data_IF_994152090485
#
_entry.id   IF_994152090485
#
_cell.length_a   1.000
_cell.length_b   1.000
_cell.length_c   1.000
_cell.angle_alpha   90.00
_cell.angle_beta   90.00
_cell.angle_gamma   90.00
#
_symmetry.space_group_name_H-M   'P 1'
#
loop_
_entity.id
_entity.type
_entity.pdbx_description
1 polymer ?
#
# COMPACT_ATOMS: atom_id res chain seq x y z
N UNK A 1 16.30 -39.42 15.07
CA UNK A 1 14.88 -38.78 15.60
C UNK A 1 14.40 -37.19 15.58
N UNK A 2 15.18 -36.19 15.72
CA UNK A 2 15.03 -34.88 15.43
C UNK A 2 14.85 -34.76 13.90
N UNK A 3 15.81 -35.23 13.00
CA UNK A 3 15.33 -34.77 11.54
C UNK A 3 13.41 -35.23 11.05
N UNK A 4 13.49 -36.47 11.75
CA UNK A 4 11.96 -36.92 11.10
C UNK A 4 11.04 -35.87 11.83
N UNK A 5 11.14 -35.20 12.84
CA UNK A 5 10.15 -34.03 13.54
C UNK A 5 10.30 -32.91 12.64
N UNK A 6 11.67 -32.35 12.18
CA UNK A 6 11.62 -31.21 11.60
C UNK A 6 10.82 -31.09 10.07
N UNK A 7 11.52 -32.62 9.79
CA UNK A 7 10.56 -32.71 8.27
C UNK A 7 8.88 -32.88 8.07
N UNK A 8 8.11 -33.10 9.25
CA UNK A 8 6.60 -33.21 9.21
C UNK A 8 6.56 -31.77 9.59
N UNK A 9 7.07 -30.66 10.96
CA UNK A 9 6.81 -29.45 10.53
C UNK A 9 7.05 -28.69 9.55
N UNK A 10 7.77 -29.13 8.92
CA UNK A 10 8.84 -28.37 7.37
C UNK A 10 7.16 -28.53 6.47
N UNK A 11 6.78 -29.73 6.35
CA UNK A 11 5.82 -29.93 5.46
C UNK A 11 4.84 -29.13 6.10
N UNK A 12 4.07 -28.75 7.01
CA UNK A 12 2.68 -28.32 7.67
C UNK A 12 3.07 -26.88 7.64
N UNK A 13 4.15 -26.32 7.73
CA UNK A 13 4.52 -24.51 8.18
C UNK A 13 4.44 -23.91 6.18
N UNK A 14 5.39 -24.76 5.41
CA UNK A 14 5.50 -24.22 4.28
C UNK A 14 4.40 -23.57 3.53
N UNK A 15 2.63 -24.29 3.13
CA UNK A 15 2.08 -23.90 2.60
C UNK A 15 1.15 -22.75 3.86
N UNK A 16 1.46 -22.44 4.54
CA UNK A 16 0.79 -21.94 5.77
C UNK A 16 1.53 -20.53 5.33
N UNK A 17 2.87 -20.96 5.51
CA UNK A 17 3.99 -19.43 5.51
C UNK A 17 3.49 -18.69 3.76
N UNK A 18 3.11 -19.59 2.75
CA UNK A 18 2.71 -18.90 1.77
C UNK A 18 1.96 -18.31 1.56
N UNK A 19 0.50 -18.56 2.07
CA UNK A 19 -0.90 -17.91 2.48
C UNK A 19 -0.31 -16.95 3.29
N UNK A 20 0.48 -16.53 4.45
CA UNK A 20 0.46 -15.32 5.25
C UNK A 20 1.64 -14.32 4.17
N UNK A 21 2.50 -14.62 3.12
CA UNK A 21 3.08 -14.12 2.82
C UNK A 21 2.02 -13.10 1.70
N UNK A 22 1.63 -13.66 0.56
CA UNK A 22 0.41 -13.31 -0.47
C UNK A 22 -0.48 -12.54 0.24
N UNK A 23 -0.46 -12.77 1.54
CA UNK A 23 -1.92 -12.06 2.37
C UNK A 23 -1.17 -10.45 2.94
N UNK A 24 0.23 -10.81 3.44
CA UNK A 24 0.90 -9.89 3.88
C UNK A 24 1.37 -8.86 2.45
N UNK A 25 1.50 -8.86 1.46
CA UNK A 25 1.79 -8.51 0.02
C UNK A 25 0.56 -7.76 -0.20
N UNK A 26 -0.96 -7.97 -0.48
CA UNK A 26 -2.17 -8.06 -0.37
C UNK A 26 -2.33 -6.88 0.64
N UNK A 27 -2.08 -6.64 1.72
CA UNK A 27 -1.97 -6.06 3.19
C UNK A 27 -1.27 -4.51 2.75
N UNK A 28 -0.08 -4.83 2.38
CA UNK A 28 1.12 -4.01 2.24
C UNK A 28 0.55 -3.02 1.07
N UNK A 29 -0.09 -3.27 -0.42
CA UNK A 29 -0.72 -3.01 -1.58
C UNK A 29 -2.21 -2.42 -1.27
N UNK A 30 -2.19 -2.46 0.07
CA UNK A 30 -3.78 -1.84 0.28
C UNK A 30 -3.79 -0.51 0.94
N UNK A 31 -2.47 -0.65 1.98
CA UNK A 31 -2.02 -0.07 3.04
C UNK A 31 -0.96 1.39 2.19
N UNK A 32 -0.81 1.11 0.83
CA UNK A 32 -0.64 1.94 0.06
C UNK A 32 -1.61 2.65 -0.05
N UNK A 33 -2.71 2.07 -0.82
CA UNK A 33 -4.10 2.63 -1.77
C UNK A 33 -4.45 3.85 -0.69
N UNK A 34 -5.36 3.30 0.83
CA UNK A 34 -5.09 3.95 2.04
C UNK A 34 -5.11 5.33 2.10
N UNK A 35 -3.06 4.93 2.04
CA UNK A 35 -2.54 6.27 2.34
C UNK A 35 -2.23 7.32 1.39
N UNK A 36 -2.57 7.06 0.44
CA UNK A 36 -3.22 8.19 -0.60
C UNK A 36 -4.42 8.27 -0.96
N UNK A 37 -5.31 7.04 -0.82
CA UNK A 37 -6.92 8.05 -0.24
C UNK A 37 -6.97 8.70 0.83
N UNK A 38 -6.50 9.07 1.91
CA UNK A 38 -6.96 9.27 2.91
C UNK A 38 -5.30 11.44 2.25
N UNK A 39 -4.72 10.91 1.51
CA UNK A 39 -3.79 12.21 1.16
C UNK A 39 -4.81 12.94 0.11
N UNK A 40 -5.37 12.13 -0.65
CA UNK A 40 -6.22 13.43 -1.74
C UNK A 40 -7.77 13.55 -0.84
N UNK A 41 -8.00 12.45 0.02
CA UNK A 41 -9.25 13.46 0.88
C UNK A 41 -8.94 14.56 1.79
N UNK A 42 -7.36 14.55 2.37
CA UNK A 42 -7.25 15.25 3.02
C UNK A 42 -6.84 17.18 1.99
N UNK A 43 -6.22 16.74 0.47
CA UNK A 43 -6.03 17.96 -0.12
C UNK A 43 -7.30 18.36 -0.41
N UNK A 44 -8.38 17.43 -1.01
CA UNK A 44 -9.78 18.25 -1.53
C UNK A 44 -10.80 18.95 -0.15
N UNK A 45 -10.14 18.64 1.00
CA UNK A 45 -11.00 18.96 2.18
C UNK A 45 -10.25 20.47 2.32
N UNK A 46 -8.95 20.71 2.00
CA UNK A 46 -8.31 21.82 1.82
C UNK A 46 -8.84 22.72 0.88
N UNK A 47 -9.27 22.21 -0.24
CA UNK A 47 -10.05 23.01 -1.54
C UNK A 47 -11.02 23.12 -1.49
N UNK A 48 -12.38 22.83 -0.61
CA UNK A 48 -13.42 22.98 -0.18
C UNK A 48 -13.40 23.98 0.80
N UNK A 49 -11.96 24.52 1.66
CA UNK A 49 -11.65 25.77 2.44
C UNK A 49 -11.65 26.75 1.86
N UNK A 50 -10.59 26.75 0.68
CA UNK A 50 -10.10 27.60 -0.11
C UNK A 50 -11.61 27.86 -1.55
N UNK A 51 -11.93 27.35 -1.65
CA UNK A 51 -12.58 27.84 -2.86
C UNK A 51 -14.25 27.25 -3.05
N UNK A 52 -14.84 26.55 -1.43
CA UNK A 52 -16.29 26.46 -1.63
C UNK A 52 -16.40 24.78 -2.08
N UNK A 53 -15.96 23.92 -3.49
CA UNK A 53 -15.80 22.75 -3.96
C UNK A 53 -14.52 22.31 -3.84
N UNK A 54 -14.93 21.07 -3.21
CA UNK A 54 -14.30 19.74 -3.33
C UNK A 54 -13.42 19.64 -4.74
N UNK A 55 -12.14 19.75 -4.89
CA UNK A 55 -11.46 19.34 -5.90
C UNK A 55 -10.15 18.27 -5.89
N UNK A 56 -9.70 17.61 -7.11
CA UNK A 56 -9.08 16.92 -6.78
C UNK A 56 -7.70 17.01 -7.74
N UNK A 57 -6.48 16.97 -7.06
CA UNK A 57 -5.15 17.32 -8.43
C UNK A 57 -5.26 16.20 -9.45
N UNK A 58 -4.86 17.23 -10.79
CA UNK A 58 -4.53 16.27 -12.01
C UNK A 58 -3.68 14.84 -12.31
N UNK A 59 -2.79 15.08 -10.97
CA UNK A 59 -1.84 13.90 -10.88
C UNK A 59 -2.54 13.27 -9.43
N UNK A 60 -3.17 12.45 -8.56
CA UNK A 60 -3.01 11.69 -7.43
C UNK A 60 -1.70 11.73 -7.04
N UNK A 61 -0.33 11.75 -7.11
CA UNK A 61 0.81 11.35 -6.42
C UNK A 61 0.96 13.09 -5.78
N UNK A 62 0.28 13.93 -6.22
CA UNK A 62 1.17 15.72 -6.20
C UNK A 62 0.46 16.00 -4.84
N UNK A 63 -0.57 15.28 -4.18
CA UNK A 63 -1.20 15.08 -2.57
C UNK A 63 -0.45 14.76 -2.04
N UNK A 64 0.48 13.54 -2.36
CA UNK A 64 1.40 12.78 -1.35
C UNK A 64 2.58 13.76 -0.46
N UNK A 65 2.62 13.61 1.01
CA UNK A 65 3.73 14.27 1.16
C UNK A 65 5.04 13.16 0.94
N UNK A 66 4.78 11.72 0.42
CA UNK A 66 6.16 10.81 0.09
C UNK A 66 5.44 10.12 -1.41
N UNK A 67 6.22 10.62 -2.13
CA UNK A 67 5.92 10.31 -3.67
C UNK A 67 6.84 8.49 -3.66
N UNK A 68 6.38 7.89 -4.47
CA UNK A 68 6.60 6.33 -4.56
C UNK A 68 8.46 6.63 -5.30
N UNK A 69 9.36 5.52 -4.58
CA UNK A 69 10.36 5.89 -5.47
C UNK A 69 10.67 5.79 -6.75
N UNK A 70 9.80 5.13 -7.46
CA UNK A 70 9.72 5.10 -8.80
C UNK A 70 8.75 6.02 -9.57
N UNK A 71 8.13 6.91 -8.77
CA UNK A 71 7.33 8.15 -9.32
C UNK A 71 8.75 9.04 -10.34
N UNK A 72 8.87 8.82 -11.41
CA UNK A 72 9.23 10.20 -12.39
C UNK A 72 8.08 11.04 -12.67
N UNK A 73 8.43 12.49 -11.75
CA UNK A 73 7.57 13.80 -12.00
C UNK A 73 8.37 14.10 -13.50
N UNK A 74 8.93 13.50 -14.63
CA UNK A 74 9.51 13.87 -15.65
C UNK A 74 8.48 13.98 -16.96
N UNK A 75 7.56 12.84 -16.65
CA UNK A 75 6.51 12.48 -17.71
C UNK A 75 7.07 11.69 -18.79
N UNK A 76 7.56 11.12 -18.65
CA UNK A 76 8.88 10.33 -19.62
C UNK A 76 8.86 8.72 -19.32
#
# INVERSE_FOLDING_TARGET
MVMVIIGILASVSIPRFANIVRQSEAASEQGVLISMVAALDTYSHEKYIDNGVQSWPTNPFDALNKVPPAFDQSGT
#
